data_IF_709544580278
#
_entry.id   IF_709544580278
#
_cell.length_a   1.000
_cell.length_b   1.000
_cell.length_c   1.000
_cell.angle_alpha   90.00
_cell.angle_beta   90.00
_cell.angle_gamma   90.00
#
_symmetry.space_group_name_H-M   'P 1'
#
loop_
_entity.id
_entity.type
_entity.pdbx_description
1 polymer ?
#
# COMPACT_ATOMS: atom_id res chain seq x y z
N UNK A 1 -15.01 -14.35 0.63
CA UNK A 1 -14.30 -13.77 0.48
C UNK A 1 -14.18 -12.41 -0.06
N UNK A 2 -13.39 -11.91 0.32
CA UNK A 2 -13.63 -10.07 -0.34
C UNK A 2 -13.62 -9.93 -1.78
N UNK A 3 -14.21 -9.28 -2.44
CA UNK A 3 -13.92 -8.66 -3.87
C UNK A 3 -12.87 -8.24 -3.93
N UNK A 4 -12.09 -7.71 -2.81
CA UNK A 4 -10.54 -6.60 -2.96
C UNK A 4 -9.63 -7.03 -1.42
N UNK A 5 -9.19 -8.07 -1.70
CA UNK A 5 -8.52 -8.57 -0.82
C UNK A 5 -7.09 -8.18 -0.46
N UNK A 6 -6.29 -7.45 -0.92
CA UNK A 6 -5.41 -6.38 -1.24
C UNK A 6 -5.58 -5.39 -0.45
N UNK A 7 -6.50 -4.51 -0.88
CA UNK A 7 -6.89 -3.85 -0.16
C UNK A 7 -7.90 -3.69 1.26
N UNK A 8 -8.71 -4.87 1.38
CA UNK A 8 -9.02 -5.47 3.11
C UNK A 8 -7.53 -5.46 3.74
N UNK A 9 -6.43 -6.29 3.23
CA UNK A 9 -5.38 -6.42 3.97
C UNK A 9 -4.74 -5.07 4.36
N UNK A 10 -4.70 -4.12 3.36
CA UNK A 10 -4.03 -2.66 3.96
C UNK A 10 -4.67 -1.92 4.54
N UNK A 11 -5.92 -2.15 4.71
CA UNK A 11 -6.86 -1.44 5.37
C UNK A 11 -7.07 -1.88 6.73
N UNK A 12 -6.99 -3.13 6.97
CA UNK A 12 -6.59 -3.71 8.19
C UNK A 12 -5.20 -3.71 9.30
N UNK A 13 -4.41 -2.97 8.40
CA UNK A 13 -2.99 -3.11 9.16
C UNK A 13 -2.42 -1.23 9.78
N UNK A 14 -3.83 -0.84 9.01
CA UNK A 14 -3.65 0.83 8.62
C UNK A 14 -2.62 1.36 9.83
N UNK A 15 -3.43 1.37 10.75
CA UNK A 15 -2.72 1.91 12.62
C UNK A 15 -1.46 1.37 12.67
N UNK A 16 -1.41 0.08 12.78
CA UNK A 16 0.15 -0.75 12.76
C UNK A 16 1.27 0.12 11.69
N UNK A 17 0.95 0.02 10.51
CA UNK A 17 1.70 0.57 9.33
C UNK A 17 2.24 1.88 9.64
N UNK A 18 1.02 2.74 9.98
CA UNK A 18 1.52 4.04 10.56
C UNK A 18 2.15 3.87 11.69
N UNK A 19 2.26 3.88 13.03
CA UNK A 19 3.40 3.47 13.85
C UNK A 19 4.30 2.96 13.48
N UNK A 20 4.84 1.94 13.12
CA UNK A 20 6.20 1.29 12.26
C UNK A 20 6.85 2.47 11.20
N UNK A 21 6.02 3.26 10.32
CA UNK A 21 6.50 3.79 9.32
C UNK A 21 6.90 5.13 10.03
N UNK A 22 6.36 5.55 11.21
CA UNK A 22 6.76 6.87 11.64
C UNK A 22 8.10 6.32 12.37
N UNK A 23 8.06 5.43 13.45
CA UNK A 23 9.23 4.82 13.71
C UNK A 23 10.46 4.84 12.58
N UNK A 24 10.41 4.32 11.77
CA UNK A 24 11.51 4.21 10.63
C UNK A 24 11.73 5.19 10.07
N UNK A 25 11.02 6.54 9.23
CA UNK A 25 11.28 7.60 9.52
C UNK A 25 12.07 8.31 10.34
N UNK A 26 11.66 8.31 11.68
CA UNK A 26 12.37 8.73 12.53
C UNK A 26 13.86 8.05 12.73
N UNK A 27 13.81 7.01 12.57
CA UNK A 27 15.54 6.47 12.80
C UNK A 27 16.20 6.71 11.73
N UNK A 28 15.34 6.87 10.27
CA UNK A 28 16.23 7.91 9.12
C UNK A 28 16.68 9.05 9.29
N UNK A 29 15.95 9.94 9.85
CA UNK A 29 16.15 10.91 10.55
C UNK A 29 17.13 11.57 11.20
N UNK A 30 17.58 10.04 12.37
CA UNK A 30 18.94 10.33 13.52
C UNK A 30 19.58 9.65 12.62
N UNK A 31 19.83 9.02 11.89
CA UNK A 31 20.96 9.13 10.37
C UNK A 31 21.02 6.78 10.90
N UNK A 32 19.70 6.52 11.04
CA UNK A 32 20.12 5.23 11.68
C UNK A 32 18.95 4.56 10.54
N UNK A 33 19.64 3.88 9.66
CA UNK A 33 19.41 2.90 8.26
C UNK A 33 19.21 1.35 8.50
N UNK A 34 18.01 1.43 7.91
CA UNK A 34 17.81 -0.37 7.95
C UNK A 34 18.94 -0.85 6.95
N UNK A 35 19.67 -2.10 7.01
CA UNK A 35 20.83 -2.78 6.19
C UNK A 35 20.27 -4.31 6.49
N UNK A 36 20.92 -4.99 5.18
CA UNK A 36 20.76 -6.36 4.77
C UNK A 36 21.96 -6.46 4.98
N UNK A 37 22.00 -7.71 5.38
CA UNK A 37 23.45 -9.24 5.23
C UNK A 37 23.35 -10.10 3.96
N UNK A 38 24.55 -9.52 3.20
CA UNK A 38 24.93 -10.51 2.42
C UNK A 38 26.40 -11.16 3.11
N UNK A 39 26.03 -12.63 2.86
CA UNK A 39 27.40 -13.37 2.97
C UNK A 39 28.47 -12.93 2.38
N UNK A 40 28.42 -12.12 1.07
CA UNK A 40 29.48 -11.84 0.49
C UNK A 40 29.99 -10.70 0.68
N UNK A 41 29.39 -9.38 1.06
CA UNK A 41 29.17 -8.14 1.35
C UNK A 41 29.35 -7.69 2.09
N UNK A 42 28.54 -8.51 3.74
CA UNK A 42 28.54 -7.72 4.80
C UNK A 42 27.17 -7.05 4.86
N UNK A 43 26.75 -5.93 6.22
CA UNK A 43 25.50 -5.08 6.04
C UNK A 43 26.23 -4.16 4.70
N UNK A 44 24.57 -4.52 3.54
CA UNK A 44 24.58 -3.20 2.77
C UNK A 44 23.33 -2.52 3.21
N UNK A 45 23.28 -1.21 3.23
CA UNK A 45 22.30 -0.53 3.33
C UNK A 45 20.47 -0.61 2.00
N UNK A 46 19.73 -0.77 3.01
CA UNK A 46 18.61 -1.69 2.08
C UNK A 46 18.00 0.06 2.00
N UNK A 47 18.15 -0.41 0.38
CA UNK A 47 17.48 0.01 -0.61
C UNK A 47 15.38 0.17 -0.93
N UNK A 48 14.83 -0.64 -0.22
CA UNK A 48 13.39 -0.67 -0.36
C UNK A 48 12.85 0.91 0.38
N UNK A 49 11.78 1.49 -0.02
CA UNK A 49 11.34 1.81 0.82
C UNK A 49 10.21 1.52 1.64
N UNK A 50 10.13 2.38 2.69
CA UNK A 50 9.37 1.91 3.96
C UNK A 50 8.34 1.59 3.75
N UNK A 51 7.52 1.63 2.47
CA UNK A 51 6.02 1.06 1.87
C UNK A 51 6.51 -0.20 1.37
N UNK A 52 7.61 -0.31 1.00
CA UNK A 52 7.70 -1.90 0.54
C UNK A 52 8.28 -2.89 1.49
N UNK A 53 8.94 -2.40 2.35
CA UNK A 53 9.13 -3.14 3.61
C UNK A 53 8.31 -3.44 4.41
N UNK A 54 7.26 -2.16 4.49
CA UNK A 54 5.61 -2.78 5.44
C UNK A 54 4.65 -3.44 4.61
N UNK A 55 5.06 -3.81 3.09
CA UNK A 55 4.12 -4.33 2.59
C UNK A 55 4.41 -5.80 2.66
N UNK A 56 5.92 -6.19 2.62
CA UNK A 56 6.67 -7.23 2.61
C UNK A 56 6.05 -7.89 4.14
N UNK A 57 6.24 -6.86 4.78
CA UNK A 57 6.29 -7.39 6.28
C UNK A 57 4.82 -7.88 6.56
N UNK A 58 3.83 -7.15 6.27
CA UNK A 58 2.04 -7.47 6.35
C UNK A 58 1.86 -8.32 5.09
N UNK A 59 2.91 -8.95 4.12
CA UNK A 59 1.92 -9.70 3.09
C UNK A 59 0.99 -9.53 2.14
N UNK A 60 1.47 -7.68 2.31
CA UNK A 60 0.70 -7.49 0.80
C UNK A 60 0.84 -7.38 -0.14
N UNK A 61 0.45 -7.11 -1.57
CA UNK A 61 0.62 -7.21 -2.57
C UNK A 61 0.52 -5.76 -3.28
N UNK A 62 1.21 -4.72 -3.13
CA UNK A 62 0.97 -3.49 -4.09
C UNK A 62 0.54 -3.26 -5.30
N UNK A 63 0.96 -4.07 -5.78
CA UNK A 63 0.44 -4.27 -7.82
C UNK A 63 -0.97 -4.88 -7.64
N UNK A 64 -1.11 -5.61 -6.88
CA UNK A 64 -2.86 -6.11 -6.68
C UNK A 64 -3.47 -5.12 -5.65
N UNK A 65 -3.03 -4.17 -4.92
CA UNK A 65 -3.91 -3.04 -4.33
C UNK A 65 -3.80 -1.85 -5.24
N UNK A 66 -3.14 -1.72 -5.98
CA UNK A 66 -3.09 -0.80 -7.03
C UNK A 66 -4.86 -1.03 -8.60
N UNK A 67 -4.37 -2.11 -8.69
CA UNK A 67 -5.13 -3.15 -10.02
C UNK A 67 -6.59 -3.08 -8.93
N UNK A 68 -6.86 -3.81 -7.55
CA UNK A 68 -8.00 -3.43 -6.76
C UNK A 68 -8.95 -2.05 -6.97
N UNK A 69 -8.00 -0.98 -6.30
CA UNK A 69 -8.40 0.05 -6.57
C UNK A 69 -8.67 1.18 -7.87
N UNK A 70 -7.69 0.53 -9.00
CA UNK A 70 -8.58 1.16 -10.60
C UNK A 70 -9.35 0.79 -10.95
N UNK A 71 -10.08 -0.94 -10.27
CA UNK A 71 -11.44 -1.23 -10.54
C UNK A 71 -12.40 -0.98 -10.26
N UNK A 72 -11.95 -0.64 -8.40
CA UNK A 72 -13.06 0.50 -7.82
C UNK A 72 -13.50 1.31 -8.87
N UNK A 73 -12.56 2.18 -8.94
CA UNK A 73 -12.55 3.92 -9.81
C UNK A 73 -13.29 3.68 -10.91
N UNK A 74 -12.53 2.38 -11.60
CA UNK A 74 -13.64 2.57 -12.71
C UNK A 74 -15.29 2.23 -12.76
N UNK A 75 -15.89 1.30 -11.30
CA UNK A 75 -17.10 1.00 -10.75
C UNK A 75 -17.87 2.11 -10.76
N UNK A 76 -16.86 2.87 -9.88
CA UNK A 76 -17.57 4.43 -9.78
C UNK A 76 -17.65 5.09 -10.51
N UNK A 77 -17.16 5.38 -11.34
CA UNK A 77 -17.09 6.40 -12.71
C UNK A 77 -18.66 5.81 -13.72
N UNK A 78 -18.16 4.27 -13.98
CA UNK A 78 -19.95 3.78 -14.27
C UNK A 78 -20.89 4.42 -13.51
N UNK A 79 -21.13 4.17 -12.42
CA UNK A 79 -22.54 4.79 -11.36
C UNK A 79 -22.33 5.82 -11.60
N UNK A 80 -21.48 6.81 -11.33
CA UNK A 80 -21.64 7.85 -11.77
C UNK A 80 -22.28 8.45 -13.08
N UNK A 81 -21.88 8.25 -14.27
CA UNK A 81 -21.77 8.22 -15.67
C UNK A 81 -23.63 7.83 -15.56
N UNK A 82 -23.76 6.54 -15.13
CA UNK A 82 -25.27 5.86 -15.01
C UNK A 82 -26.24 7.65 -14.56
N UNK A 83 -25.86 7.68 -13.34
CA UNK A 83 -26.93 8.65 -12.79
C UNK A 83 -27.11 9.76 -13.47
N UNK A 84 -25.79 10.23 -14.00
CA UNK A 84 -25.75 12.01 -14.96
C UNK A 84 -27.21 11.21 -16.10
N UNK A 85 -26.98 10.06 -16.79
CA UNK A 85 -28.06 9.77 -17.90
C UNK A 85 -29.19 9.35 -17.43
N UNK A 86 -29.86 8.79 -15.96
CA UNK A 86 -30.97 8.93 -15.56
C UNK A 86 -31.69 10.44 -15.04
N UNK A 87 -30.65 11.54 -14.96
CA UNK A 87 -31.56 12.65 -14.27
C UNK A 87 -31.80 13.60 -15.71
N UNK A 88 -30.63 13.46 -16.84
CA UNK A 88 -31.20 14.32 -17.85
C UNK A 88 -32.15 13.46 -19.03
N UNK A 89 -32.65 11.68 -18.54
CA UNK A 89 -33.99 11.65 -18.99
C UNK A 89 -35.05 11.88 -18.08
N UNK A 90 -35.13 12.37 -17.04
CA UNK A 90 -36.47 12.15 -16.29
C UNK A 90 -37.06 13.95 -16.29
#
# INVERSE_FOLDING_TARGET
>A
MSEYPECDKLSNVKDESQIIGEFLDWCNSQGVHLATYYEERGLVADRRSIEQVLADYFDIDLDKVEEERRHILEMQQERNRSYELLEVLS
#
